data_IF_363505899808
#
_entry.id   IF_363505899808
#
_cell.length_a   1.000
_cell.length_b   1.000
_cell.length_c   1.000
_cell.angle_alpha   90.00
_cell.angle_beta   90.00
_cell.angle_gamma   90.00
#
_symmetry.space_group_name_H-M   'P 1'
#
loop_
_entity.id
_entity.type
_entity.pdbx_description
1 polymer ?
#
# COMPACT_ATOMS: atom_id res chain seq x y z
N UNK A 1 -45.36 -2.46 11.07
CA UNK A 1 -44.19 -1.84 10.33
C UNK A 1 -43.33 -0.59 10.85
N UNK A 2 -42.67 -1.20 11.95
CA UNK A 2 -41.23 -2.33 11.97
C UNK A 2 -40.20 -1.14 12.12
N UNK A 3 -39.12 -0.46 12.89
CA UNK A 3 -38.51 -0.85 13.50
C UNK A 3 -38.29 -0.49 14.66
N UNK A 4 -38.71 -1.46 15.67
CA UNK A 4 -38.53 -1.10 16.99
C UNK A 4 -37.45 -0.69 17.61
N UNK A 5 -37.67 0.16 18.88
CA UNK A 5 -37.35 0.69 20.17
C UNK A 5 -36.14 -0.70 20.69
N UNK A 6 -34.82 -0.05 20.91
CA UNK A 6 -33.94 -0.47 21.57
C UNK A 6 -32.89 0.47 22.44
N UNK A 7 -33.51 1.69 22.62
CA UNK A 7 -33.09 3.02 23.10
C UNK A 7 -33.23 3.05 24.95
N UNK A 8 -33.55 1.94 25.07
CA UNK A 8 -33.56 2.39 26.89
C UNK A 8 -32.96 0.92 27.28
N UNK A 9 -32.41 1.32 28.35
CA UNK A 9 -32.03 -0.06 29.29
C UNK A 9 -30.42 -0.36 28.56
N UNK A 10 -29.24 -0.01 29.34
CA UNK A 10 -28.08 -0.25 30.10
C UNK A 10 -26.90 1.06 30.89
N UNK A 11 -27.57 1.28 31.44
CA UNK A 11 -26.30 2.09 32.65
C UNK A 11 -25.09 0.99 32.80
N UNK A 12 -24.32 1.63 33.15
CA UNK A 12 -22.64 0.63 33.92
C UNK A 12 -22.20 0.06 33.00
N UNK A 13 -21.14 0.22 32.12
CA UNK A 13 -19.72 -0.21 31.69
C UNK A 13 -19.19 1.15 31.38
N UNK A 14 -17.73 1.46 32.37
CA UNK A 14 -16.96 2.49 31.72
C UNK A 14 -15.91 2.34 30.55
N UNK A 15 -16.50 3.30 29.32
CA UNK A 15 -15.94 3.50 28.38
C UNK A 15 -15.32 2.33 27.07
N UNK A 16 -16.15 1.79 26.23
CA UNK A 16 -15.99 1.12 25.32
C UNK A 16 -14.77 1.67 24.82
N UNK A 17 -13.39 1.01 24.58
CA UNK A 17 -12.91 0.63 22.77
C UNK A 17 -12.80 2.05 22.09
N UNK A 18 -11.27 3.08 22.03
CA UNK A 18 -10.51 2.52 21.10
C UNK A 18 -9.90 4.36 20.88
N UNK A 19 -8.32 3.98 21.80
CA UNK A 19 -7.66 4.56 22.10
C UNK A 19 -7.20 4.38 19.87
N UNK A 20 -8.14 5.10 19.26
CA UNK A 20 -7.61 6.14 18.39
C UNK A 20 -6.59 7.18 18.62
N UNK A 21 -5.61 6.57 18.85
CA UNK A 21 -4.24 7.52 18.45
C UNK A 21 -3.63 7.43 16.91
N UNK A 22 -4.48 8.44 16.64
CA UNK A 22 -4.26 8.75 14.79
C UNK A 22 -2.70 9.75 15.11
N UNK A 23 -1.71 8.37 14.94
CA UNK A 23 -1.16 8.32 14.44
C UNK A 23 -2.12 7.85 12.91
N UNK A 24 -1.92 8.44 11.79
CA UNK A 24 -2.02 8.48 10.56
C UNK A 24 -1.26 7.20 10.01
N UNK A 25 -0.69 6.44 10.59
CA UNK A 25 -0.74 4.68 9.97
C UNK A 25 -1.97 4.41 9.16
N UNK A 26 -1.38 4.66 8.02
CA UNK A 26 -2.62 4.59 6.66
C UNK A 26 -3.29 2.91 7.01
N UNK A 27 -4.06 2.94 7.57
CA UNK A 27 -4.25 1.30 7.68
C UNK A 27 -4.87 0.69 6.31
N UNK A 28 -3.59 -0.16 5.93
CA UNK A 28 -3.18 -0.58 4.62
C UNK A 28 -3.62 -2.25 5.30
N UNK A 29 -5.30 -1.83 5.04
CA UNK A 29 -6.23 -3.35 4.86
C UNK A 29 -5.03 -4.67 3.95
N UNK A 30 -4.03 -5.34 4.21
CA UNK A 30 -3.66 -5.70 3.37
C UNK A 30 -1.97 -5.91 3.03
N UNK A 31 -1.25 -4.93 3.71
CA UNK A 31 -0.03 -5.19 3.83
C UNK A 31 0.38 -4.15 2.49
N UNK A 32 -0.06 -3.70 1.89
CA UNK A 32 -0.11 -2.57 0.83
C UNK A 32 -0.52 -0.86 0.81
N UNK A 33 -0.01 -0.11 0.31
CA UNK A 33 -1.08 1.14 -0.10
C UNK A 33 -2.33 1.04 -1.02
N UNK A 34 -3.26 0.78 -0.75
CA UNK A 34 -4.80 1.18 -1.70
C UNK A 34 -4.30 2.26 -2.91
N UNK A 35 -4.22 2.63 -3.99
CA UNK A 35 -4.94 3.12 -5.07
C UNK A 35 -6.09 3.03 -5.28
N UNK A 36 -7.03 3.63 -5.55
CA UNK A 36 -8.11 3.76 -6.58
C UNK A 36 -8.04 4.18 -7.73
N UNK A 37 -8.42 2.83 -8.46
CA UNK A 37 -8.13 3.13 -10.08
C UNK A 37 -9.16 4.42 -10.61
N UNK A 38 -8.56 5.17 -11.44
CA UNK A 38 -9.55 6.41 -11.43
C UNK A 38 -10.06 5.69 -13.36
N UNK A 39 -11.17 6.32 -14.09
CA UNK A 39 -11.67 6.32 -15.29
C UNK A 39 -10.35 6.93 -16.16
N UNK A 40 -9.72 6.14 -16.85
CA UNK A 40 -8.60 6.41 -17.97
C UNK A 40 -7.20 6.54 -17.47
N UNK A 41 -6.99 5.73 -16.17
CA UNK A 41 -5.95 5.49 -15.83
C UNK A 41 -5.31 4.52 -16.85
N UNK A 42 -3.77 4.44 -16.77
CA UNK A 42 -3.35 3.43 -17.14
C UNK A 42 -1.82 2.82 -16.11
N UNK A 43 -1.44 1.78 -15.97
CA UNK A 43 -0.63 0.82 -15.06
C UNK A 43 0.73 1.96 -15.42
N UNK A 44 1.09 2.72 -16.53
CA UNK A 44 2.12 3.79 -16.60
C UNK A 44 1.58 5.26 -15.74
N UNK A 45 0.62 5.57 -15.53
CA UNK A 45 0.07 6.65 -15.27
C UNK A 45 -0.21 6.08 -13.90
N UNK A 46 -0.54 5.22 -13.54
CA UNK A 46 -0.42 4.94 -11.77
C UNK A 46 0.93 5.01 -11.46
N UNK A 47 1.84 3.80 -12.03
CA UNK A 47 3.28 3.94 -11.71
C UNK A 47 4.00 5.13 -11.45
N UNK A 48 3.70 6.37 -12.23
CA UNK A 48 4.54 7.44 -11.93
C UNK A 48 3.64 8.47 -10.64
N UNK A 49 2.74 8.32 -10.67
CA UNK A 49 1.61 8.54 -9.59
C UNK A 49 2.47 7.81 -8.31
N UNK A 50 2.55 6.87 -8.29
CA UNK A 50 3.08 6.40 -6.78
C UNK A 50 4.66 5.91 -6.77
N UNK A 51 5.48 6.36 -8.04
CA UNK A 51 6.80 6.59 -7.86
C UNK A 51 7.27 4.85 -8.04
N UNK A 52 6.57 3.88 -8.62
CA UNK A 52 6.71 2.70 -8.69
C UNK A 52 7.30 2.83 -10.20
N UNK A 53 7.46 1.24 -10.61
CA UNK A 53 7.71 0.78 -11.66
C UNK A 53 6.14 0.20 -12.49
N UNK A 54 6.17 -0.20 -13.61
CA UNK A 54 5.17 -1.00 -14.43
C UNK A 54 5.04 -2.04 -13.88
N UNK A 55 6.28 -2.92 -13.60
CA UNK A 55 6.39 -4.64 -13.44
C UNK A 55 6.33 -4.39 -11.90
N UNK A 56 6.27 -3.34 -11.10
CA UNK A 56 6.12 -3.46 -9.47
C UNK A 56 4.28 -3.37 -10.04
N UNK A 57 3.86 -2.72 -10.70
CA UNK A 57 2.33 -2.72 -10.25
C UNK A 57 1.72 -3.95 -10.40
N UNK A 58 2.05 -4.54 -11.69
CA UNK A 58 1.56 -5.78 -11.72
C UNK A 58 1.79 -6.28 -10.90
N UNK A 59 3.35 -6.93 -10.56
CA UNK A 59 3.76 -7.80 -9.76
C UNK A 59 2.93 -7.90 -8.33
N UNK A 60 2.61 -6.66 -8.05
CA UNK A 60 1.72 -6.67 -6.65
C UNK A 60 0.48 -6.65 -6.99
N UNK A 61 -0.04 -6.62 -8.07
CA UNK A 61 -1.45 -6.67 -8.41
C UNK A 61 -1.86 -8.20 -9.22
N UNK A 62 -1.63 -9.01 -8.67
CA UNK A 62 -2.34 -10.35 -9.82
C UNK A 62 -3.15 -10.67 -10.02
N UNK A 63 -4.08 -9.83 -10.19
CA UNK A 63 -5.56 -9.08 -10.66
C UNK A 63 -5.39 -8.77 -12.07
N UNK A 64 -4.14 -8.05 -12.27
CA UNK A 64 -4.10 -7.22 -13.55
C UNK A 64 -2.98 -8.07 -14.35
N UNK A 65 -3.36 -8.09 -15.54
CA UNK A 65 -2.83 -8.48 -16.43
C UNK A 65 -1.35 -8.34 -17.10
N UNK A 66 -0.27 -8.56 -17.76
CA UNK A 66 0.76 -8.37 -17.87
C UNK A 66 1.16 -7.12 -18.82
N UNK A 67 -0.10 -7.22 -19.33
CA UNK A 67 -0.51 -5.90 -20.86
C UNK A 67 -1.35 -4.75 -20.09
N UNK A 68 -1.50 -5.08 -19.07
CA UNK A 68 -2.77 -4.03 -18.34
C UNK A 68 -3.61 -3.33 -19.01
N UNK A 69 -4.55 -4.54 -19.87
CA UNK A 69 -5.72 -4.23 -20.68
C UNK A 69 -6.65 -4.71 -19.70
N UNK A 70 -6.59 -5.00 -18.65
CA UNK A 70 -7.93 -5.46 -17.80
C UNK A 70 -8.20 -4.51 -16.89
N UNK A 71 -7.39 -3.41 -16.75
CA UNK A 71 -7.36 -2.57 -16.01
C UNK A 71 -8.65 -1.48 -15.89
N UNK A 72 -9.36 -1.27 -17.33
CA UNK A 72 -10.92 -0.72 -17.07
C UNK A 72 -11.82 -1.23 -16.60
N UNK A 73 -11.40 -3.20 -16.46
CA UNK A 73 -12.26 -3.74 -15.53
C UNK A 73 -12.43 -3.65 -13.81
N UNK A 74 -11.05 -3.88 -13.72
CA UNK A 74 -11.12 -3.09 -12.33
C UNK A 74 -10.66 -1.61 -12.02
N UNK A 75 -11.65 -0.79 -12.73
CA UNK A 75 -11.94 0.86 -12.27
C UNK A 75 -12.60 0.56 -11.45
N UNK A 76 -12.47 1.22 -10.58
CA UNK A 76 -13.21 1.81 -9.20
C UNK A 76 -12.89 1.29 -7.85
N UNK A 77 -11.88 -0.19 -8.15
CA UNK A 77 -11.60 -1.10 -6.94
C UNK A 77 -10.31 -0.32 -6.44
N UNK A 78 -9.51 -1.12 -5.49
CA UNK A 78 -8.39 -0.29 -5.13
C UNK A 78 -7.39 -1.52 -5.59
N UNK A 79 -6.14 -0.97 -6.29
CA UNK A 79 -5.42 -1.81 -6.26
C UNK A 79 -4.12 -1.48 -5.22
N UNK A 80 -2.96 -2.56 -5.19
CA UNK A 80 -1.72 -1.72 -4.00
C UNK A 80 -0.91 -0.93 -5.16
N UNK A 81 -0.62 0.02 -4.33
CA UNK A 81 -0.13 0.93 -4.81
C UNK A 81 1.81 1.33 -4.41
N UNK A 82 1.70 0.10 -2.99
CA UNK A 82 3.26 -0.06 -2.89
C UNK A 82 3.38 -1.45 -2.33
N UNK A 83 4.22 -2.44 -2.48
CA UNK A 83 5.21 -3.48 -1.90
C UNK A 83 4.13 -4.23 -0.63
N UNK A 84 3.10 -5.04 -1.08
CA UNK A 84 2.57 -5.74 -0.22
C UNK A 84 2.92 -6.75 0.86
N UNK A 85 4.26 -6.99 0.66
CA UNK A 85 5.26 -7.90 1.60
C UNK A 85 6.13 -7.28 2.53
N UNK A 86 5.77 -5.85 2.38
CA UNK A 86 7.10 -4.60 2.74
C UNK A 86 8.37 -3.81 2.28
N UNK A 87 8.98 -3.31 2.95
CA UNK A 87 10.94 -2.95 2.10
C UNK A 87 11.74 -3.54 1.96
N UNK A 88 11.36 -4.54 1.17
CA UNK A 88 13.42 -4.77 0.62
C UNK A 88 14.20 -4.66 0.42
N UNK A 89 14.55 -3.68 1.31
CA UNK A 89 15.77 -2.56 1.30
C UNK A 89 16.88 -3.62 1.65
N UNK A 90 17.91 -4.07 0.12
CA UNK A 90 19.48 -4.42 0.40
C UNK A 90 19.96 -3.55 1.53
N UNK A 91 20.34 -3.96 2.60
CA UNK A 91 21.62 -2.71 3.48
C UNK A 91 22.54 -3.01 2.09
N UNK A 92 22.51 -1.43 2.31
CA UNK A 92 23.76 -0.22 2.01
C UNK A 92 25.35 -1.06 2.34
N UNK A 93 25.81 -1.42 1.60
CA UNK A 93 27.36 -1.94 1.65
C UNK A 93 28.09 -0.81 2.17
N UNK A 94 28.15 0.16 3.35
CA UNK A 94 28.57 1.60 3.24
C UNK A 94 30.01 1.09 3.61
N UNK A 95 30.66 0.24 3.53
CA UNK A 95 31.99 -0.07 3.89
C UNK A 95 32.48 0.21 1.82
N UNK A 96 33.07 1.25 1.74
CA UNK A 96 33.47 1.88 0.59
C UNK A 96 34.76 0.72 0.27
N UNK A 97 34.83 0.61 -0.72
CA UNK A 97 36.11 0.22 -1.05
C UNK A 97 37.29 0.55 -0.81
N UNK A 98 38.14 -0.10 -0.02
CA UNK A 98 39.28 0.18 0.54
C UNK A 98 39.98 0.63 -0.47
N UNK A 99 40.69 1.94 -0.04
CA UNK A 99 41.57 2.67 -1.12
C UNK A 99 42.55 1.77 -0.97
N UNK A 100 43.05 1.18 -1.83
CA UNK A 100 44.45 0.04 -1.78
C UNK A 100 45.50 1.49 -1.88
N UNK A 101 46.45 1.52 -1.45
CA UNK A 101 47.41 2.37 -1.55
C UNK A 101 48.08 1.58 -2.22
N UNK A 102 48.70 1.79 -3.91
CA UNK A 102 49.74 0.92 -4.29
C UNK A 102 51.56 2.16 -4.35
N UNK A 103 52.04 0.95 -3.05
CA UNK A 103 53.52 1.69 -2.86
C UNK A 103 54.38 1.43 -4.20
N UNK A 104 54.71 2.24 -5.18
CA UNK A 104 56.03 1.95 -5.94
C UNK A 104 56.85 1.56 -5.65
N UNK A 105 57.41 0.71 -5.95
CA UNK A 105 58.61 0.33 -5.18
C UNK A 105 60.22 1.13 -6.38
#
# INVERSE_FOLDING_TARGET
MGFLDFRLVTLLLPVALASQSEVRTRATTGGCEAYSVQVGDTCASIARSVNATYAQIISWNSEIDLACSNLAEVEGSEICASNPLGNYALPSNSQGVPTIVTTAA
#
